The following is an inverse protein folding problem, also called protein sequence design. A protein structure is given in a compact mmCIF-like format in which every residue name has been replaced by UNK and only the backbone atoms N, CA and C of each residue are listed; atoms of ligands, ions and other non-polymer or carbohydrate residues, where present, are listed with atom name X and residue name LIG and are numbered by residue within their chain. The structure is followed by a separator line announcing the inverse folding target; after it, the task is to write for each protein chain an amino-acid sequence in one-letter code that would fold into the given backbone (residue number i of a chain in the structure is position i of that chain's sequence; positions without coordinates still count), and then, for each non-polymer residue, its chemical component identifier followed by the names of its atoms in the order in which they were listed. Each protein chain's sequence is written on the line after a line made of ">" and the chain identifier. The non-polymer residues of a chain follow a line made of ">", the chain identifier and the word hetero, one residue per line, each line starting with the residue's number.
data_IF_124534149275
#
_entry.id   IF_124534149275
#
_cell.length_a   1.000
_cell.length_b   1.000
_cell.length_c   1.000
_cell.angle_alpha   90.00
_cell.angle_beta   90.00
_cell.angle_gamma   90.00
#
_symmetry.space_group_name_H-M   'P 1'
#
loop_
_entity.id
_entity.type
_entity.pdbx_description
1 polymer ?
#
# COMPACT_ATOMS: atom_id res chain seq x y z
N UNK A 1 -49.20 -14.01 17.73
CA UNK A 1 -47.99 -12.96 17.75
C UNK A 1 -46.64 -12.60 17.46
N UNK A 2 -45.98 -13.59 16.97
CA UNK A 2 -44.66 -13.49 16.24
C UNK A 2 -44.32 -13.05 15.17
N UNK A 3 -45.42 -13.04 14.39
CA UNK A 3 -45.23 -11.98 12.97
C UNK A 3 -45.48 -10.86 12.95
N UNK A 4 -45.84 -10.08 13.83
CA UNK A 4 -45.84 -8.57 13.75
C UNK A 4 -44.21 -7.87 13.95
N UNK A 5 -43.44 -8.77 14.89
CA UNK A 5 -42.70 -7.74 15.49
C UNK A 5 -41.60 -7.46 14.19
N UNK A 6 -41.17 -8.88 13.41
CA UNK A 6 -40.29 -8.67 12.11
C UNK A 6 -40.46 -7.39 11.21
N UNK A 7 -42.03 -7.49 11.20
CA UNK A 7 -42.09 -6.05 10.04
C UNK A 7 -41.78 -4.66 10.68
N UNK A 8 -42.13 -4.78 12.21
CA UNK A 8 -41.73 -3.26 13.21
C UNK A 8 -40.37 -3.09 12.88
N UNK A 9 -39.47 -4.09 13.36
CA UNK A 9 -38.15 -4.02 12.80
C UNK A 9 -37.99 -3.74 11.42
N UNK A 10 -37.93 -3.96 10.23
CA UNK A 10 -37.60 -3.95 9.42
C UNK A 10 -38.10 -2.43 8.70
N UNK A 11 -39.96 -1.82 9.31
CA UNK A 11 -39.58 -0.63 8.95
C UNK A 11 -39.09 0.80 9.86
N UNK A 12 -38.91 -0.22 11.19
CA UNK A 12 -37.58 0.77 11.75
C UNK A 12 -35.89 0.70 10.94
N UNK A 13 -35.66 -0.22 10.38
CA UNK A 13 -34.84 -0.20 9.62
C UNK A 13 -34.14 0.85 8.24
N UNK A 14 -35.64 0.57 7.40
CA UNK A 14 -36.32 1.30 7.01
C UNK A 14 -36.17 3.03 6.62
N UNK A 15 -36.94 3.45 7.92
CA UNK A 15 -37.25 4.97 8.45
C UNK A 15 -35.47 5.49 8.86
N UNK A 16 -34.73 4.67 9.61
CA UNK A 16 -33.76 4.65 10.00
C UNK A 16 -32.56 4.88 8.76
N UNK A 17 -32.81 4.07 7.58
CA UNK A 17 -31.82 4.44 6.52
C UNK A 17 -32.63 5.60 5.66
N UNK A 18 -33.96 6.04 6.11
CA UNK A 18 -34.24 7.00 5.02
C UNK A 18 -33.53 8.46 5.67
N UNK A 19 -34.07 8.22 7.17
CA UNK A 19 -33.76 9.47 8.13
C UNK A 19 -32.15 9.97 8.04
N UNK A 20 -30.59 8.86 7.67
CA UNK A 20 -30.09 9.03 7.80
C UNK A 20 -29.96 9.26 5.97
N UNK A 21 -30.43 9.43 5.30
CA UNK A 21 -29.99 9.83 3.94
C UNK A 21 -31.20 11.40 3.63
N UNK A 22 -31.49 11.32 4.36
CA UNK A 22 -32.14 13.22 4.20
C UNK A 22 -31.32 13.68 5.35
N UNK A 23 -30.55 13.42 6.60
CA UNK A 23 -29.75 14.31 7.41
C UNK A 23 -28.26 14.53 6.11
N UNK A 24 -28.03 13.35 5.42
CA UNK A 24 -27.18 13.86 4.38
C UNK A 24 -27.46 14.50 2.95
N UNK A 25 -28.03 15.38 3.04
CA UNK A 25 -28.72 16.02 1.92
C UNK A 25 -28.53 17.36 2.48
N UNK A 26 -28.07 17.80 3.74
CA UNK A 26 -27.17 19.23 4.34
C UNK A 26 -26.07 18.94 4.01
N UNK A 27 -25.00 17.78 4.00
CA UNK A 27 -23.89 18.18 3.59
C UNK A 27 -23.82 19.36 2.75
N UNK A 28 -23.36 20.42 3.01
CA UNK A 28 -23.15 21.97 1.82
C UNK A 28 -22.74 21.33 0.45
N UNK A 29 -23.21 21.31 -0.37
CA UNK A 29 -22.72 21.95 -1.88
C UNK A 29 -21.96 22.08 -1.98
N UNK A 30 -20.22 22.21 -1.58
CA UNK A 30 -18.95 22.24 -1.57
C UNK A 30 -19.02 21.51 -2.95
N UNK A 31 -18.36 23.05 -3.73
CA UNK A 31 -18.85 22.76 -5.14
C UNK A 31 -17.42 22.09 -5.46
N UNK A 32 -17.02 20.38 -5.38
CA UNK A 32 -15.75 19.90 -5.77
C UNK A 32 -15.87 19.98 -7.16
N UNK A 33 -16.74 20.37 -7.65
CA UNK A 33 -16.78 19.81 -9.05
C UNK A 33 -16.01 20.59 -10.49
N UNK A 34 -15.08 21.33 -10.28
CA UNK A 34 -14.65 22.04 -10.98
C UNK A 34 -12.76 21.72 -11.01
N UNK A 35 -12.24 20.90 -9.85
CA UNK A 35 -10.52 20.63 -10.16
C UNK A 35 -11.19 18.92 -10.09
N UNK A 36 -10.12 19.00 -11.53
CA UNK A 36 -10.39 17.29 -11.91
C UNK A 36 -8.23 17.26 -12.77
N UNK A 37 -8.44 15.94 -12.13
CA UNK A 37 -6.73 16.05 -12.53
C UNK A 37 -6.63 15.62 -14.23
N UNK A 38 -5.53 16.10 -14.39
CA UNK A 38 -5.28 16.43 -16.19
C UNK A 38 -4.25 15.50 -16.00
N UNK A 39 -4.01 15.05 -17.34
CA UNK A 39 -2.34 14.68 -18.02
C UNK A 39 -1.22 15.31 -18.19
N UNK A 40 -2.32 16.43 -18.44
CA UNK A 40 -1.20 17.72 -18.21
C UNK A 40 -0.85 18.50 -17.29
N UNK A 41 -1.42 18.45 -16.39
CA UNK A 41 -1.16 19.05 -14.67
C UNK A 41 0.55 18.61 -14.16
N UNK A 42 1.23 20.17 -14.19
CA UNK A 42 2.72 19.62 -13.60
C UNK A 42 2.64 19.90 -12.05
N UNK A 43 3.96 18.87 -11.76
CA UNK A 43 4.04 18.92 -10.06
C UNK A 43 3.75 20.28 -9.63
N UNK A 44 4.60 21.20 -10.13
CA UNK A 44 4.31 22.67 -9.30
C UNK A 44 3.19 23.16 -9.35
N UNK A 45 2.03 22.90 -10.34
CA UNK A 45 0.94 23.61 -10.62
C UNK A 45 -0.01 22.47 -9.28
N UNK A 46 0.48 21.76 -9.22
CA UNK A 46 -0.89 20.69 -8.40
C UNK A 46 0.24 21.32 -6.50
N UNK A 47 1.25 21.71 -6.64
CA UNK A 47 1.82 22.22 -5.79
C UNK A 47 1.05 23.65 -5.00
N UNK A 48 0.95 24.46 -6.04
CA UNK A 48 0.28 26.04 -6.22
C UNK A 48 -0.67 25.64 -6.00
N UNK A 49 -1.66 25.21 -6.77
CA UNK A 49 -3.01 25.08 -6.00
C UNK A 49 -3.50 24.45 -4.76
N UNK A 50 -2.54 23.40 -4.44
CA UNK A 50 -2.46 22.96 -2.57
C UNK A 50 -2.65 24.12 -1.91
N UNK A 51 -1.26 25.06 -1.72
CA UNK A 51 -0.75 26.13 -1.36
C UNK A 51 -2.38 27.50 -1.43
N UNK A 52 -2.20 27.29 -2.68
CA UNK A 52 -3.57 28.40 -2.40
C UNK A 52 -5.21 27.76 -2.14
N UNK A 53 -5.18 26.23 -1.25
CA UNK A 53 -6.45 26.27 -0.20
C UNK A 53 -6.94 25.35 -1.15
N UNK A 54 -6.47 24.73 -2.65
CA UNK A 54 -7.77 23.33 -2.67
C UNK A 54 -7.60 22.16 -2.27
N UNK A 55 -9.30 21.72 -1.91
CA UNK A 55 -8.71 20.50 -0.43
C UNK A 55 -8.40 19.16 -2.10
N UNK A 56 -8.94 19.59 -3.54
CA UNK A 56 -8.23 18.50 -4.31
C UNK A 56 -6.92 17.86 -4.37
N UNK A 57 -6.05 19.37 -4.42
CA UNK A 57 -4.89 19.54 -4.47
C UNK A 57 -4.04 19.22 -3.47
N UNK A 58 -4.88 19.56 -2.67
CA UNK A 58 -3.89 19.04 -1.38
C UNK A 58 -4.14 17.52 -0.91
N UNK A 59 -4.99 17.50 -1.42
CA UNK A 59 -4.95 14.98 -0.78
C UNK A 59 -4.19 14.50 -2.18
N UNK A 60 -4.71 15.63 -3.31
CA UNK A 60 -3.66 14.94 -4.91
C UNK A 60 -1.99 14.68 -4.08
N UNK A 61 -1.62 15.83 -3.85
CA UNK A 61 -0.51 16.32 -3.13
C UNK A 61 -0.06 15.20 -2.43
N UNK A 62 -0.76 15.10 -1.53
CA UNK A 62 -0.54 14.16 0.25
C UNK A 62 0.04 12.90 -0.82
N UNK A 63 -0.84 12.46 -1.79
CA UNK A 63 -0.72 11.14 -2.58
C UNK A 63 0.56 11.18 -2.91
N UNK A 64 0.93 12.08 -4.00
CA UNK A 64 2.17 12.54 -4.75
C UNK A 64 3.50 12.18 -3.85
N UNK A 65 3.26 12.61 -2.81
CA UNK A 65 4.41 12.63 -1.99
C UNK A 65 4.45 11.32 -0.82
N UNK A 66 3.58 10.76 -0.72
CA UNK A 66 4.06 9.39 -0.16
C UNK A 66 4.02 8.12 -1.61
N UNK A 67 4.12 8.47 -2.79
CA UNK A 67 4.09 7.86 -3.63
C UNK A 67 4.97 7.86 -4.51
N UNK A 68 5.75 9.30 -5.08
CA UNK A 68 6.53 9.78 -5.80
C UNK A 68 5.86 9.72 -6.72
N UNK A 69 4.77 10.08 -7.06
CA UNK A 69 4.30 10.75 -8.66
C UNK A 69 4.83 11.93 -8.98
N UNK A 70 5.09 11.92 -10.52
CA UNK A 70 5.32 13.13 -10.97
C UNK A 70 6.48 13.64 -10.86
N UNK A 71 7.57 12.94 -10.50
CA UNK A 71 8.68 13.35 -10.17
C UNK A 71 8.82 13.93 -8.76
N UNK A 72 8.15 14.00 -8.07
CA UNK A 72 8.56 14.02 -5.97
C UNK A 72 9.20 13.24 -5.98
N UNK A 73 9.42 13.62 -4.98
CA UNK A 73 10.85 12.77 -4.04
C UNK A 73 9.62 12.28 -3.01
N UNK A 74 9.73 10.95 -2.50
CA UNK A 74 8.69 10.59 -1.29
C UNK A 74 9.00 11.29 0.24
N UNK A 75 8.05 11.75 0.45
CA UNK A 75 7.97 12.67 1.66
C UNK A 75 6.70 12.48 2.71
N UNK A 76 6.91 11.35 3.80
CA UNK A 76 5.83 10.83 4.28
C UNK A 76 5.18 11.72 5.26
N UNK A 77 6.15 12.76 5.78
CA UNK A 77 5.71 13.69 6.97
C UNK A 77 4.82 14.86 6.16
N UNK A 78 5.90 15.31 4.75
CA UNK A 78 4.63 16.26 4.15
C UNK A 78 3.72 15.87 3.39
N UNK A 79 3.25 14.13 3.17
CA UNK A 79 2.15 13.77 2.26
C UNK A 79 1.10 13.99 3.81
N UNK A 80 1.44 13.46 5.29
CA UNK A 80 0.40 13.80 6.08
C UNK A 80 -0.07 14.83 5.91
N UNK A 81 0.74 16.01 6.12
CA UNK A 81 0.51 17.13 6.49
C UNK A 81 -0.27 17.61 5.51
N UNK A 82 -0.35 17.79 3.81
CA UNK A 82 -1.39 17.64 3.01
C UNK A 82 -2.59 17.32 3.24
N UNK A 83 -2.56 15.99 3.11
CA UNK A 83 -3.63 14.60 3.55
C UNK A 83 -4.18 15.32 4.46
N UNK A 84 -3.98 15.92 5.99
CA UNK A 84 -4.63 16.30 6.67
C UNK A 84 -4.98 17.38 6.43
N UNK A 85 -4.98 18.39 5.79
CA UNK A 85 -5.27 19.44 5.39
C UNK A 85 -6.70 19.23 4.11
N UNK A 86 -6.40 18.13 3.71
CA UNK A 86 -7.65 17.84 2.64
C UNK A 86 -8.70 17.34 3.78
N UNK A 87 -8.58 16.21 4.81
CA UNK A 87 -9.13 15.61 5.64
C UNK A 87 -10.03 16.66 6.37
N UNK A 88 -9.60 17.66 6.98
CA UNK A 88 -10.38 18.75 7.51
C UNK A 88 -11.21 19.34 6.66
N UNK A 89 -11.04 19.29 5.24
CA UNK A 89 -12.02 19.87 4.23
C UNK A 89 -13.09 18.46 3.70
N UNK A 90 -12.90 17.75 4.41
CA UNK A 90 -13.50 16.38 3.79
C UNK A 90 -13.39 16.34 3.11
N UNK A 91 -12.55 16.24 2.07
CA UNK A 91 -12.14 15.63 0.77
C UNK A 91 -11.57 14.38 1.21
N UNK A 92 -11.99 13.53 0.13
CA UNK A 92 -11.80 12.04 0.04
C UNK A 92 -10.68 11.56 -0.19
N UNK A 93 -10.10 12.36 -0.98
CA UNK A 93 -7.94 11.85 -0.89
C UNK A 93 -7.11 11.84 0.13
N UNK A 94 -7.80 13.05 1.24
CA UNK A 94 -7.38 13.20 2.64
C UNK A 94 -7.41 11.90 3.61
N UNK A 95 -8.75 11.18 3.38
CA UNK A 95 -8.99 10.30 4.43
C UNK A 95 -7.95 8.72 3.57
N UNK A 96 -8.27 8.69 2.34
CA UNK A 96 -7.71 7.48 1.73
C UNK A 96 -6.33 7.65 1.97
N UNK A 97 -5.41 8.80 1.75
CA UNK A 97 -3.94 8.48 2.16
C UNK A 97 -3.68 8.77 3.64
N UNK A 98 -4.57 9.24 4.35
CA UNK A 98 -4.27 9.01 5.71
C UNK A 98 -4.22 7.53 6.28
N UNK A 99 -5.35 6.87 5.65
CA UNK A 99 -5.38 5.14 5.67
C UNK A 99 -4.33 4.80 4.67
N UNK A 100 -3.55 4.77 4.24
CA UNK A 100 -2.60 4.05 3.87
C UNK A 100 -1.89 5.01 4.23
N UNK A 101 -1.28 5.84 4.82
CA UNK A 101 0.39 5.89 6.02
C UNK A 101 -0.67 5.57 7.35
N UNK A 102 -1.87 5.36 7.73
CA UNK A 102 -1.79 4.36 9.03
C UNK A 102 -1.56 3.22 9.05
N UNK A 103 -1.99 2.66 7.76
CA UNK A 103 -1.32 1.00 7.25
C UNK A 103 0.30 1.16 7.53
N UNK A 104 1.04 2.00 6.82
CA UNK A 104 2.47 1.59 7.08
C UNK A 104 3.01 1.77 8.60
N UNK A 105 1.72 2.60 9.55
CA UNK A 105 2.27 2.50 10.97
C UNK A 105 1.61 1.69 11.53
N UNK A 106 0.88 0.37 10.66
CA UNK A 106 0.46 -0.94 11.39
C UNK A 106 -0.90 -0.25 12.74
N UNK A 107 -1.12 0.93 12.10
CA UNK A 107 -2.64 1.25 13.30
C UNK A 107 -4.00 0.79 11.67
N UNK A 108 -4.55 -0.52 11.89
CA UNK A 108 -5.05 -1.28 10.87
C UNK A 108 -6.62 -0.55 10.79
N UNK A 109 -6.91 -0.20 13.01
CA UNK A 109 -8.26 0.48 12.51
C UNK A 109 -9.17 1.68 12.78
N UNK A 110 -7.29 2.67 12.39
CA UNK A 110 -7.29 4.01 11.91
C UNK A 110 -7.31 3.82 10.54
N UNK A 111 -6.91 3.05 10.01
CA UNK A 111 -6.83 3.06 8.54
C UNK A 111 -7.74 2.52 8.13
N UNK A 112 -8.51 1.36 8.66
CA UNK A 112 -10.08 0.86 7.99
C UNK A 112 -11.13 1.92 8.24
N UNK A 113 -11.63 2.84 9.16
CA UNK A 113 -11.93 3.82 9.32
C UNK A 113 -11.74 5.09 8.04
N UNK A 114 -10.96 5.33 7.59
CA UNK A 114 -10.72 5.93 6.78
C UNK A 114 -10.52 5.82 5.71
N UNK A 115 -10.62 4.43 5.04
CA UNK A 115 -10.82 3.50 4.42
C UNK A 115 -12.34 4.08 3.97
N UNK A 116 -13.13 3.64 4.93
CA UNK A 116 -14.48 3.54 4.91
C UNK A 116 -15.17 4.64 5.05
N UNK A 117 -14.64 6.15 5.10
CA UNK A 117 -14.90 7.55 4.94
C UNK A 117 -14.38 7.98 3.78
N UNK A 118 -13.15 7.27 2.88
CA UNK A 118 -13.41 7.59 1.44
C UNK A 118 -13.94 7.14 0.64
N UNK A 119 -14.42 5.23 1.01
CA UNK A 119 -15.48 4.90 0.46
C UNK A 119 -17.02 5.50 0.10
N UNK A 120 -17.21 6.22 0.78
CA UNK A 120 -18.33 6.63 1.05
C UNK A 120 -18.34 8.34 -0.15
N UNK A 121 -17.34 8.73 -0.41
CA UNK A 121 -17.35 9.84 -1.16
C UNK A 121 -16.86 10.01 -2.39
N UNK A 122 -15.71 9.14 -2.54
CA UNK A 122 -14.92 8.90 -3.56
C UNK A 122 -15.88 8.34 -5.00
N UNK A 123 -16.65 7.63 -4.75
CA UNK A 123 -17.69 7.68 -5.85
C UNK A 123 -18.25 8.61 -6.56
N UNK A 124 -18.47 9.81 -6.05
CA UNK A 124 -18.84 10.91 -6.67
C UNK A 124 -18.21 11.49 -7.72
N UNK A 125 -16.42 11.43 -7.14
CA UNK A 125 -15.69 12.07 -7.77
C UNK A 125 -15.14 11.08 -9.14
N UNK A 126 -15.35 10.19 -8.98
CA UNK A 126 -15.14 8.59 -10.03
C UNK A 126 -16.44 8.73 -11.09
N UNK A 127 -17.40 8.96 -10.75
CA UNK A 127 -18.75 9.23 -11.31
C UNK A 127 -18.36 10.13 -12.22
N UNK A 128 -18.25 11.21 -11.90
CA UNK A 128 -17.60 12.61 -12.59
C UNK A 128 -16.42 12.26 -13.32
N UNK A 129 -15.81 11.18 -13.43
CA UNK A 129 -14.86 10.54 -14.54
C UNK A 129 -13.32 11.29 -13.82
N UNK A 130 -13.07 11.13 -12.67
CA UNK A 130 -11.91 11.61 -12.27
C UNK A 130 -10.67 10.46 -11.81
N UNK A 131 -9.81 10.00 -12.36
CA UNK A 131 -9.03 9.16 -12.68
C UNK A 131 -8.24 8.58 -11.59
N UNK A 132 -7.87 9.67 -10.83
CA UNK A 132 -7.68 9.37 -9.30
C UNK A 132 -8.42 8.75 -8.33
N UNK A 133 -9.40 9.09 -8.20
CA UNK A 133 -10.60 8.79 -7.12
C UNK A 133 -11.13 7.09 -8.49
N UNK A 134 -11.14 6.99 -9.63
CA UNK A 134 -11.03 5.97 -9.41
C UNK A 134 -10.14 4.96 -9.21
N UNK A 135 -8.64 5.33 -9.03
CA UNK A 135 -7.55 4.14 -8.65
C UNK A 135 -7.51 4.45 -7.23
N UNK A 136 -7.85 5.54 -6.31
CA UNK A 136 -8.09 5.09 -4.86
C UNK A 136 -9.07 4.26 -4.94
N UNK A 137 -10.45 4.13 -5.55
CA UNK A 137 -11.47 3.29 -5.08
C UNK A 137 -10.93 1.74 -5.52
N UNK A 138 -9.93 1.37 -6.79
CA UNK A 138 -9.35 0.21 -7.26
C UNK A 138 -8.35 -0.14 -5.94
N UNK A 139 -7.61 0.78 -5.32
CA UNK A 139 -6.98 0.16 -4.20
C UNK A 139 -7.75 -0.15 -3.09
N UNK A 140 -8.46 0.52 -2.83
CA UNK A 140 -9.84 0.20 -1.38
C UNK A 140 -10.08 -1.47 -1.87
N UNK A 141 -10.58 -1.63 -3.25
CA UNK A 141 -11.13 -2.71 -3.22
C UNK A 141 -10.17 -3.97 -3.73
N UNK A 142 -9.09 -3.68 -3.65
CA UNK A 142 -8.22 -4.63 -3.66
C UNK A 142 -7.12 -4.72 -2.15
N UNK A 143 -7.28 -4.05 -1.53
CA UNK A 143 -6.65 -4.12 -0.01
C UNK A 143 -7.69 -4.09 1.10
N UNK A 144 -8.67 -3.68 0.70
CA UNK A 144 -9.23 -3.92 2.30
C UNK A 144 -10.91 -4.66 2.18
N UNK A 145 -10.96 -5.44 3.28
CA UNK A 145 -11.95 -6.94 3.34
C UNK A 145 -13.27 -6.46 3.12
N UNK A 146 -13.87 -6.99 2.89
CA UNK A 146 -13.55 -8.54 1.82
C UNK A 146 -13.07 -7.49 0.37
N UNK A 147 -12.03 -8.54 -0.30
CA UNK A 147 -11.72 -7.58 -1.68
C UNK A 147 -12.51 -8.27 -2.29
N UNK A 148 -12.50 -7.00 -3.60
CA UNK A 148 -13.30 -7.26 -4.26
C UNK A 148 -12.37 -6.87 -5.88
N UNK A 149 -11.43 -8.23 -6.10
CA UNK A 149 -10.51 -7.94 -7.07
C UNK A 149 -10.73 -7.78 -8.70
N UNK A 150 -12.00 -8.21 -8.75
CA UNK A 150 -12.77 -8.15 -10.12
C UNK A 150 -12.80 -6.12 -10.61
N UNK A 151 -13.55 -6.02 -9.17
CA UNK A 151 -14.01 -4.67 -9.35
C UNK A 151 -12.80 -3.65 -8.98
N UNK A 152 -11.41 -3.77 -8.51
CA UNK A 152 -10.55 -3.13 -8.18
C UNK A 152 -9.68 -3.20 -9.72
N UNK A 153 -9.48 -4.44 -10.37
CA UNK A 153 -9.45 -4.23 -12.03
C UNK A 153 -9.71 -3.76 -13.14
N UNK A 154 -11.02 -3.11 -12.94
CA UNK A 154 -12.47 -2.57 -13.46
C UNK A 154 -11.90 -1.05 -13.27
N UNK A 155 -11.54 -0.85 -12.41
CA UNK A 155 -11.31 0.58 -12.14
C UNK A 155 -9.73 1.38 -12.26
N UNK A 156 -9.24 -0.06 -12.04
CA UNK A 156 -7.54 0.35 -12.39
C UNK A 156 -7.24 0.67 -14.07
N UNK A 157 -8.21 -0.46 -14.74
CA UNK A 157 -8.17 -0.44 -16.08
C UNK A 157 -8.87 1.03 -16.67
N UNK A 158 -9.82 1.20 -16.27
CA UNK A 158 -10.61 2.55 -16.73
C UNK A 158 -9.78 4.09 -16.31
N UNK A 159 -9.09 3.80 -14.75
CA UNK A 159 -8.17 5.22 -14.41
C UNK A 159 -6.77 4.69 -15.47
N UNK A 160 -6.20 3.59 -16.23
CA UNK A 160 -5.21 3.91 -16.85
C UNK A 160 -5.54 3.81 -18.34
N UNK A 161 -6.73 4.02 -18.80
CA UNK A 161 -7.28 4.54 -19.80
C UNK A 161 -7.23 6.09 -20.44
N UNK A 162 -7.85 6.77 -18.65
CA UNK A 162 -8.11 8.03 -18.36
C UNK A 162 -6.46 8.93 -18.43
N UNK A 163 -5.26 7.27 -18.43
CA UNK A 163 -3.75 8.14 -18.41
C UNK A 163 -3.41 8.46 -16.82
N UNK A 164 -3.90 8.33 -15.97
CA UNK A 164 -3.26 8.28 -14.99
C UNK A 164 -2.31 7.31 -14.29
N UNK A 165 -1.13 7.93 -14.16
CA UNK A 165 0.32 7.23 -14.19
C UNK A 165 0.33 5.82 -13.54
N UNK A 166 -0.25 6.32 -12.14
CA UNK A 166 -0.50 5.40 -11.60
C UNK A 166 -0.88 3.98 -11.25
N UNK A 167 -2.29 4.19 -12.32
CA UNK A 167 -3.16 2.91 -12.65
C UNK A 167 -2.80 2.34 -14.08
N UNK A 168 -1.53 3.39 -14.61
CA UNK A 168 -0.84 2.64 -15.80
C UNK A 168 -0.11 1.93 -15.21
N UNK A 169 0.77 1.95 -13.99
CA UNK A 169 2.07 1.48 -13.24
C UNK A 169 1.31 0.10 -12.75
N UNK A 170 0.23 0.31 -11.75
CA UNK A 170 -0.16 -0.88 -11.46
C UNK A 170 -1.12 -1.75 -12.15
N UNK A 171 -1.70 -1.60 -12.92
CA UNK A 171 -2.15 -2.76 -14.17
C UNK A 171 -1.27 -3.05 -15.36
N UNK A 172 0.17 -2.16 -15.49
CA UNK A 172 0.65 -2.43 -16.57
C UNK A 172 1.60 -4.20 -15.89
N UNK A 173 1.51 -3.61 -14.51
CA UNK A 173 2.86 -4.64 -13.27
C UNK A 173 1.61 -6.04 -13.34
N UNK A 174 0.58 -5.93 -13.29
CA UNK A 174 -0.37 -7.03 -13.41
C UNK A 174 -0.29 -7.84 -14.64
N UNK A 175 -0.69 -6.93 -15.48
CA UNK A 175 -0.28 -7.55 -17.15
C UNK A 175 1.17 -8.33 -17.33
N UNK A 176 1.78 -7.95 -16.63
CA UNK A 176 3.39 -8.57 -16.38
C UNK A 176 3.22 -9.84 -15.73
N UNK A 177 2.55 -10.18 -14.78
CA UNK A 177 2.53 -11.53 -14.08
C UNK A 177 1.49 -12.33 -14.63
N UNK A 178 0.26 -11.54 -14.72
CA UNK A 178 -1.02 -12.02 -14.78
C UNK A 178 -1.93 -12.35 -13.28
N UNK A 179 -3.66 -12.41 -13.74
CA UNK A 179 -4.22 -12.99 -12.33
C UNK A 179 -4.58 -14.06 -12.84
N UNK A 180 -4.22 -15.28 -12.47
CA UNK A 180 -5.37 -16.31 -12.49
C UNK A 180 -6.85 -16.53 -12.50
N UNK A 181 -7.77 -16.68 -13.54
CA UNK A 181 -9.24 -16.30 -13.46
C UNK A 181 -9.32 -15.27 -14.15
N UNK A 182 -8.52 -14.25 -13.57
CA UNK A 182 -9.40 -12.43 -13.77
C UNK A 182 -8.06 -11.33 -14.48
N UNK A 183 -7.01 -12.15 -14.95
CA UNK A 183 -6.33 -10.94 -15.55
C UNK A 183 -5.17 -12.01 -16.84
N UNK A 184 -5.14 -12.02 -18.01
CA UNK A 184 -4.44 -13.11 -18.77
C UNK A 184 -3.34 -12.10 -19.00
N UNK A 185 -2.31 -12.86 -18.20
CA UNK A 185 -1.01 -12.23 -18.72
C UNK A 185 -0.83 -11.74 -20.20
N UNK A 186 0.28 -10.25 -20.65
CA UNK A 186 0.10 -9.76 -21.44
C UNK A 186 1.33 -8.69 -21.53
N UNK A 187 2.55 -9.25 -21.92
CA UNK A 187 3.73 -8.73 -21.62
C UNK A 187 3.50 -7.64 -22.24
N UNK A 188 3.53 -7.41 -23.39
CA UNK A 188 3.41 -6.23 -24.42
C UNK A 188 2.78 -5.06 -24.28
N UNK A 189 1.36 -5.28 -23.76
CA UNK A 189 0.51 -4.54 -22.79
C UNK A 189 1.11 -4.24 -21.50
N UNK A 190 1.65 -5.32 -20.93
CA UNK A 190 2.53 -4.38 -19.90
C UNK A 190 3.24 -3.19 -19.51
N UNK A 191 4.62 -3.63 -20.84
CA UNK A 191 5.37 -2.73 -20.70
C UNK A 191 4.89 -1.30 -21.69
N UNK A 192 3.76 -1.56 -22.08
CA UNK A 192 3.38 -0.21 -23.38
C UNK A 192 3.18 0.51 -21.90
N UNK A 193 1.93 -0.13 -21.18
CA UNK A 193 1.29 0.80 -20.08
C UNK A 193 2.46 1.20 -19.14
N UNK A 194 3.75 0.51 -18.94
CA UNK A 194 4.56 0.66 -17.52
C UNK A 194 5.46 2.01 -18.86
N UNK A 195 5.52 2.18 -19.87
CA UNK A 195 6.19 2.77 -20.02
C UNK A 195 5.85 4.31 -20.43
N UNK A 196 4.42 4.26 -20.47
CA UNK A 196 3.50 5.32 -20.29
C UNK A 196 3.98 5.97 -18.69
N UNK A 197 3.64 5.03 -18.07
CA UNK A 197 3.76 5.90 -16.81
C UNK A 197 5.00 6.52 -16.65
N UNK A 198 6.25 5.67 -16.97
CA UNK A 198 7.53 6.27 -16.59
C UNK A 198 7.84 7.65 -17.55
N UNK A 199 6.84 7.64 -18.40
CA UNK A 199 6.71 9.48 -19.03
C UNK A 199 6.67 10.69 -18.07
N UNK A 200 5.32 9.93 -17.72
CA UNK A 200 5.04 10.91 -16.43
C UNK A 200 6.01 11.21 -14.95
N UNK A 201 6.74 10.63 -15.57
CA UNK A 201 7.62 10.43 -14.15
C UNK A 201 7.39 9.81 -12.90
N UNK A 202 6.09 8.80 -13.13
CA UNK A 202 6.20 7.86 -11.76
C UNK A 202 7.00 7.03 -11.36
N UNK A 203 7.24 7.16 -9.87
CA UNK A 203 7.89 6.57 -9.70
C UNK A 203 7.93 4.76 -9.49
N UNK A 204 6.71 4.76 -9.07
CA UNK A 204 5.71 3.15 -9.36
C UNK A 204 6.39 2.30 -10.64
N UNK A 205 6.33 2.95 -11.69
CA UNK A 205 6.62 2.20 -13.10
C UNK A 205 8.11 2.48 -13.17
N UNK A 206 8.93 3.38 -12.70
CA UNK A 206 10.37 3.31 -12.44
C UNK A 206 11.05 2.00 -11.91
N UNK A 207 10.35 1.99 -10.40
CA UNK A 207 10.76 0.37 -9.73
C UNK A 207 10.31 -0.58 -10.11
N UNK A 208 9.36 -1.02 -10.50
CA UNK A 208 8.60 -1.93 -11.37
C UNK A 208 9.44 -2.45 -12.85
N UNK A 209 9.47 -1.77 -13.67
CA UNK A 209 10.04 -1.77 -14.65
C UNK A 209 11.86 -2.14 -14.34
N UNK A 210 12.28 -1.23 -13.40
CA UNK A 210 13.81 -2.10 -12.88
C UNK A 210 13.47 -3.44 -12.21
N UNK A 211 12.97 -3.49 -11.28
CA UNK A 211 12.51 -4.91 -11.08
C UNK A 211 12.06 -5.91 -12.09
N UNK A 212 11.11 -5.50 -12.92
CA UNK A 212 10.73 -7.01 -14.26
C UNK A 212 12.08 -7.36 -14.89
N UNK A 213 13.16 -6.19 -15.19
CA UNK A 213 14.21 -6.80 -16.03
C UNK A 213 15.15 -7.39 -14.93
N UNK A 214 15.57 -7.03 -13.62
CA UNK A 214 16.24 -7.56 -12.80
C UNK A 214 15.86 -9.48 -12.40
N UNK A 215 14.61 -9.14 -12.41
CA UNK A 215 13.96 -10.43 -12.61
C UNK A 215 13.78 -11.19 -13.54
N UNK A 216 13.76 -10.95 -14.74
CA UNK A 216 13.22 -11.22 -15.75
C UNK A 216 11.46 -11.53 -15.69
N UNK A 217 11.17 -10.97 -15.05
CA UNK A 217 9.52 -10.89 -15.39
C UNK A 217 9.00 -10.50 -16.40
N UNK A 218 8.77 -11.16 -17.45
CA UNK A 218 7.92 -10.71 -18.52
C UNK A 218 8.96 -10.38 -19.80
N UNK A 219 10.10 -10.14 -19.22
CA UNK A 219 10.97 -9.19 -20.43
C UNK A 219 12.26 -10.55 -19.94
N UNK A 220 13.46 -10.26 -20.80
CA UNK A 220 14.12 -10.62 -20.79
C UNK A 220 15.55 -10.28 -19.43
N UNK A 221 15.82 -11.13 -18.42
CA UNK A 221 16.51 -10.38 -17.53
C UNK A 221 17.70 -9.57 -18.14
N UNK A 222 17.49 -8.23 -17.47
CA UNK A 222 18.87 -7.35 -18.02
C UNK A 222 19.30 -6.37 -16.72
N UNK A 223 20.51 -6.91 -16.05
CA UNK A 223 20.60 -5.90 -14.98
C UNK A 223 21.30 -4.98 -15.02
N UNK A 224 21.51 -4.55 -16.28
CA UNK A 224 22.31 -3.02 -16.81
C UNK A 224 20.63 -2.52 -16.98
N UNK A 225 19.95 -2.80 -17.81
CA UNK A 225 18.26 -1.87 -17.64
C UNK A 225 17.90 -1.81 -16.36
N UNK A 226 17.77 -2.85 -15.67
CA UNK A 226 17.76 -2.56 -14.36
C UNK A 226 18.45 -1.69 -13.66
N UNK A 227 19.66 -1.54 -13.49
CA UNK A 227 20.17 -0.50 -12.52
C UNK A 227 19.91 0.90 -13.38
N UNK A 228 19.70 1.33 -14.39
CA UNK A 228 19.37 2.70 -14.72
C UNK A 228 17.92 3.01 -14.76
N UNK A 229 16.81 1.92 -14.60
CA UNK A 229 15.01 1.94 -13.86
C UNK A 229 15.78 2.30 -12.39
N UNK A 230 16.52 1.69 -11.49
CA UNK A 230 16.13 1.62 -10.29
C UNK A 230 17.02 2.71 -10.13
N UNK A 231 17.95 3.84 -10.99
CA UNK A 231 18.78 4.89 -10.56
C UNK A 231 17.89 5.86 -10.52
N UNK A 232 16.92 5.78 -11.51
CA UNK A 232 15.94 7.02 -11.55
C UNK A 232 14.61 7.32 -10.77
N UNK A 233 14.49 5.71 -9.73
CA UNK A 233 13.68 5.88 -8.65
C UNK A 233 14.57 6.23 -7.32
N UNK A 234 15.45 6.03 -7.43
CA UNK A 234 16.70 6.37 -6.10
C UNK A 234 16.67 7.73 -6.14
N UNK A 235 17.01 8.65 -7.49
CA UNK A 235 16.60 9.98 -7.53
C UNK A 235 15.16 10.49 -6.85
N UNK A 236 14.30 9.67 -6.58
CA UNK A 236 13.18 10.18 -6.20
C UNK A 236 13.14 9.46 -4.63
N UNK A 237 14.08 9.71 -4.13
CA UNK A 237 15.06 9.08 -2.48
C UNK A 237 13.69 7.70 -2.15
N UNK A 238 13.76 6.66 -2.62
CA UNK A 238 13.07 5.88 -2.68
C UNK A 238 13.62 4.47 -2.28
N UNK A 239 13.68 4.19 -0.92
CA UNK A 239 13.94 3.27 0.08
C UNK A 239 14.53 1.70 -0.48
N UNK A 240 13.13 1.31 -1.35
CA UNK A 240 13.21 -0.46 -2.09
C UNK A 240 14.20 0.05 -2.95
N UNK A 241 14.32 0.75 -3.76
CA UNK A 241 14.87 1.36 -5.09
C UNK A 241 16.46 1.63 -4.72
N UNK A 242 16.82 2.15 -3.46
CA UNK A 242 18.21 1.99 -2.91
C UNK A 242 18.58 0.42 -2.48
N UNK A 243 17.66 0.09 -1.89
CA UNK A 243 17.88 -1.24 -1.54
C UNK A 243 18.57 -2.52 -2.99
N UNK A 244 17.35 -2.11 -3.66
CA UNK A 244 17.77 -3.09 -4.42
C UNK A 244 19.27 -2.82 -5.90
N UNK A 245 19.06 -1.46 -6.09
CA UNK A 245 20.64 -0.52 -6.51
C UNK A 245 21.98 -1.02 -5.99
N UNK A 246 21.65 -1.25 -4.74
CA UNK A 246 22.68 -1.12 -4.09
C UNK A 246 23.41 -2.88 -3.92
N UNK A 247 22.35 -3.72 -4.06
CA UNK A 247 22.55 -4.95 -4.10
C UNK A 247 23.61 -5.44 -5.70
N UNK A 248 22.66 -4.83 -6.55
CA UNK A 248 23.07 -4.86 -7.83
C UNK A 248 25.20 -4.03 -7.99
N UNK A 249 24.86 -3.20 -7.22
CA UNK A 249 26.17 -2.43 -7.12
C UNK A 249 27.42 -3.68 -6.47
N UNK A 250 26.83 -4.24 -5.10
CA UNK A 250 28.01 -5.24 -4.26
C UNK A 250 28.33 -6.41 -4.86
N UNK A 251 27.08 -6.89 -6.17
CA UNK A 251 27.44 -8.07 -6.64
C UNK A 251 28.41 -7.48 -7.81
N UNK A 252 27.90 -6.87 -8.79
CA UNK A 252 29.07 -6.28 -9.72
C UNK A 252 28.60 -7.25 -10.98
N UNK A 253 27.13 -7.89 -10.91
CA UNK A 253 26.95 -8.80 -12.17
C UNK A 253 26.09 -8.20 -13.65
N UNK A 254 26.13 -8.85 -14.95
CA UNK A 254 25.35 -8.49 -15.38
C UNK A 254 25.36 -7.27 -16.38
N UNK A 255 26.78 -6.98 -16.47
CA UNK A 255 27.66 -5.89 -17.24
C UNK A 255 27.55 -4.49 -16.12
N UNK A 256 27.22 -4.79 -15.02
CA UNK A 256 27.22 -3.88 -14.23
C UNK A 256 28.81 -3.76 -13.50
N UNK A 257 29.30 -2.59 -13.38
CA UNK A 257 30.68 -2.33 -12.85
C UNK A 257 30.79 -2.64 -11.20
N UNK A 258 30.90 -3.34 -10.87
CA UNK A 258 31.36 -3.90 -9.61
C UNK A 258 31.34 -2.52 -8.17
N UNK A 259 31.38 -1.81 -7.74
CA UNK A 259 31.00 -1.01 -6.53
C UNK A 259 30.52 -0.64 -5.40
N UNK A 260 31.17 -1.46 -4.52
CA UNK A 260 30.38 -1.76 -2.79
C UNK A 260 30.66 -0.58 -2.39
N UNK A 261 31.53 0.00 -2.60
CA UNK A 261 31.15 1.28 -1.93
C UNK A 261 29.77 1.95 -1.58
N UNK A 262 29.39 2.36 -2.99
CA UNK A 262 28.33 2.96 -3.66
C UNK A 262 27.29 1.82 -3.14
N UNK A 263 26.87 0.95 -3.36
CA UNK A 263 26.04 0.11 -2.96
C UNK A 263 25.78 0.20 -1.60
N UNK A 264 26.87 -0.03 -0.50
CA UNK A 264 26.95 0.29 0.69
C UNK A 264 26.20 1.60 1.58
N UNK A 265 26.53 2.49 0.62
CA UNK A 265 26.25 3.70 0.81
C UNK A 265 24.51 3.93 0.63
N UNK A 266 23.90 3.37 -0.70
CA UNK A 266 23.07 2.90 -0.80
C UNK A 266 21.71 2.31 0.22
N UNK A 267 22.45 1.08 0.57
CA UNK A 267 21.92 0.11 1.77
C UNK A 267 21.95 1.02 2.92
N UNK A 268 22.96 1.76 3.36
CA UNK A 268 23.01 2.50 4.68
C UNK A 268 22.03 3.77 4.52
N UNK A 269 21.83 4.51 3.55
CA UNK A 269 20.28 5.58 3.20
C UNK A 269 19.18 4.66 3.14
N UNK A 270 18.99 3.38 2.95
CA UNK A 270 17.62 2.68 2.92
C UNK A 270 17.72 2.45 4.43
N UNK A 271 18.25 2.11 5.23
CA UNK A 271 18.08 1.75 6.36
C UNK A 271 17.94 2.69 6.99
N UNK A 272 18.42 3.91 7.32
CA UNK A 272 18.08 5.09 7.75
C UNK A 272 16.57 5.15 7.49
N UNK A 273 15.76 5.22 6.27
CA UNK A 273 14.94 4.99 5.95
C UNK A 273 13.99 4.06 6.22
N UNK A 274 14.20 3.29 7.38
CA UNK A 274 13.30 1.98 8.21
C UNK A 274 13.32 0.50 7.37
N UNK A 275 14.43 0.73 6.05
CA UNK A 275 13.88 -0.19 5.11
C UNK A 275 14.87 -1.53 5.94
N UNK A 276 13.66 -2.79 5.85
CA UNK A 276 14.08 -3.52 6.90
C UNK A 276 15.41 -4.83 6.18
N UNK A 277 15.51 -5.11 5.06
CA UNK A 277 16.06 -5.81 4.65
C UNK A 277 17.43 -5.14 4.35
N UNK A 278 17.68 -4.57 3.88
CA UNK A 278 18.77 -2.89 3.94
C UNK A 278 19.49 -3.29 5.76
N UNK A 279 18.35 -3.11 6.59
CA UNK A 279 19.15 -2.90 8.17
C UNK A 279 19.31 -4.54 8.33
N UNK A 280 18.74 -5.26 8.10
CA UNK A 280 19.70 -6.76 8.19
C UNK A 280 21.18 -6.87 7.23
N UNK A 281 20.94 -7.04 5.98
CA UNK A 281 21.79 -6.84 5.19
C UNK A 281 23.19 -6.72 5.87
N UNK A 282 23.19 -4.63 6.16
CA UNK A 282 24.06 -4.46 6.88
C UNK A 282 24.30 -5.14 8.01
N UNK A 283 23.36 -5.20 9.10
CA UNK A 283 24.35 -6.08 10.53
C UNK A 283 24.62 -7.60 9.74
N UNK A 284 24.61 -8.08 9.41
CA UNK A 284 25.17 -9.00 8.97
C UNK A 284 26.53 -8.97 8.46
N UNK A 285 26.55 -8.12 7.31
CA UNK A 285 27.79 -7.77 6.73
C UNK A 285 28.65 -7.12 7.75
N UNK A 286 28.28 -6.10 8.39
CA UNK A 286 29.46 -5.38 9.41
C UNK A 286 29.07 -5.12 10.70
N UNK A 287 28.63 -6.34 11.41
CA UNK A 287 27.73 -5.91 12.97
C UNK A 287 27.52 -4.57 13.04
N UNK A 288 26.91 -4.37 12.06
CA UNK A 288 26.06 -2.63 11.95
C UNK A 288 24.95 -2.69 13.07
N UNK A 289 24.86 -1.69 13.92
CA UNK A 289 23.95 -1.35 14.74
C UNK A 289 23.13 -0.26 14.44
N UNK A 290 21.73 -0.56 14.06
CA UNK A 290 20.67 0.71 13.52
C UNK A 290 20.53 1.71 14.81
N UNK A 291 20.66 1.13 15.78
CA UNK A 291 20.45 2.08 17.18
C UNK A 291 21.76 3.33 17.36
N UNK A 292 22.67 3.40 16.59
CA UNK A 292 23.60 4.12 16.38
C UNK A 292 23.92 5.48 15.55
N UNK A 293 22.42 5.52 14.72
CA UNK A 293 22.25 6.42 13.74
C UNK A 293 21.78 7.53 13.75
N UNK A 294 21.07 7.47 15.11
CA UNK A 294 19.54 8.60 14.86
C UNK A 294 20.36 9.20 16.46
N UNK A 295 21.43 9.90 16.74
CA UNK A 295 21.92 10.49 17.44
C UNK A 295 23.19 11.71 17.53
N UNK A 296 23.38 12.72 17.31
CA UNK A 296 25.22 13.72 17.82
C UNK A 296 25.04 13.05 19.15
N UNK A 297 26.60 12.72 19.80
CA UNK A 297 27.28 12.28 20.00
C UNK A 297 26.71 12.75 21.71
N UNK A 298 26.38 12.01 22.52
CA UNK A 298 26.66 12.32 24.31
C UNK A 298 27.30 10.43 24.80
N UNK A 299 28.32 10.01 25.60
CA UNK A 299 28.67 8.91 25.87
C UNK A 299 27.77 8.40 27.24
N UNK A 300 28.49 7.44 27.77
CA UNK A 300 28.95 6.21 27.39
C UNK A 300 28.13 4.98 28.18
N UNK A 301 28.65 3.70 27.87
CA UNK A 301 28.92 2.67 28.13
C UNK A 301 27.91 1.62 29.10
N UNK A 302 27.33 0.61 28.62
CA UNK A 302 27.52 -0.72 29.68
C UNK A 302 26.97 -2.22 28.43
N UNK A 303 27.80 -3.04 28.63
CA UNK A 303 27.75 -4.28 27.76
C UNK A 303 26.51 -4.89 28.65
N UNK A 304 26.28 -5.83 27.41
CA UNK A 304 25.86 -7.47 28.11
C UNK A 304 25.16 -7.97 26.70
N UNK A 305 26.13 -8.94 25.91
CA UNK A 305 24.95 -10.04 24.85
C UNK A 305 23.55 -10.67 25.18
N UNK A 306 22.72 -10.81 24.46
CA UNK A 306 22.00 -11.83 23.59
C UNK A 306 21.57 -11.81 22.35
N UNK A 307 21.96 -13.32 21.82
CA UNK A 307 21.11 -13.57 20.91
C UNK A 307 19.73 -12.67 20.31
N UNK A 308 19.87 -11.74 19.03
CA UNK A 308 18.96 -11.28 18.84
C UNK A 308 18.16 -11.80 17.58
N UNK A 309 17.41 -12.94 17.60
CA UNK A 309 16.38 -13.09 16.31
C UNK A 309 15.45 -11.65 16.75
N UNK A 310 14.78 -11.27 15.32
CA UNK A 310 13.72 -10.14 15.33
C UNK A 310 12.64 -10.44 16.02
N UNK A 311 12.63 -9.52 17.31
CA UNK A 311 11.26 -9.28 18.14
C UNK A 311 10.28 -9.05 17.13
N UNK A 312 8.96 -10.64 18.00
CA UNK A 312 7.68 -10.83 17.14
C UNK A 312 7.02 -9.33 16.70
N UNK A 313 7.24 -8.39 17.16
CA UNK A 313 6.86 -7.25 16.70
C UNK A 313 7.41 -6.70 15.05
N UNK A 314 8.96 -6.97 15.13
CA UNK A 314 9.73 -6.32 13.97
C UNK A 314 9.23 -7.63 13.28
N UNK A 315 9.02 -8.77 12.86
CA UNK A 315 8.67 -9.93 12.27
C UNK A 315 7.00 -9.77 11.99
N UNK A 316 6.37 -9.16 12.32
CA UNK A 316 4.59 -8.88 12.58
C UNK A 316 4.88 -7.69 11.75
N UNK A 317 5.77 -6.62 11.45
CA UNK A 317 5.73 -5.76 10.63
C UNK A 317 6.00 -6.09 9.52
N UNK A 318 7.29 -7.17 9.49
CA UNK A 318 7.83 -7.37 8.22
C UNK A 318 6.84 -8.36 7.04
N UNK A 319 5.96 -9.34 8.04
CA UNK A 319 4.75 -9.96 7.64
C UNK A 319 3.60 -9.48 6.82
N UNK A 320 3.23 -8.35 7.51
CA UNK A 320 2.46 -7.06 6.56
C UNK A 320 2.64 -6.33 5.79
N UNK A 321 4.20 -5.69 5.64
CA UNK A 321 4.23 -5.54 4.63
C UNK A 321 4.51 -6.15 3.25
N UNK A 322 4.93 -7.80 4.10
CA UNK A 322 4.60 -8.55 2.61
C UNK A 322 3.17 -8.60 2.11
N UNK A 323 2.20 -8.78 3.02
CA UNK A 323 1.01 -8.76 3.19
C UNK A 323 -0.13 -7.84 2.21
N UNK A 324 0.77 -6.63 2.84
CA UNK A 324 -0.21 -5.32 1.69
C UNK A 324 0.51 -4.99 0.50
N UNK A 325 1.85 -5.12 0.68
CA UNK A 325 2.87 -4.76 -0.73
C UNK A 325 3.48 -3.74 -0.61
N UNK A 326 3.14 -3.09 1.21
CA UNK A 326 3.69 -1.55 1.38
C UNK A 326 5.18 -1.73 1.71
N UNK A 327 5.55 -1.14 1.22
CA UNK A 327 7.44 -1.26 1.66
C UNK A 327 8.18 -2.48 1.29
N UNK A 328 7.57 -3.70 0.56
CA UNK A 328 7.91 -4.62 -0.10
C UNK A 328 6.92 -5.25 -1.31
N UNK A 329 7.80 -6.10 -2.03
CA UNK A 329 6.90 -6.47 -3.16
C UNK A 329 5.91 -7.54 -2.38
N UNK A 330 4.29 -7.19 -3.08
CA UNK A 330 3.51 -8.85 -2.24
C UNK A 330 3.71 -9.61 -2.49
N UNK A 331 4.21 -10.86 -1.56
CA UNK A 331 4.58 -11.79 -1.42
C UNK A 331 3.66 -12.58 -0.63
N UNK A 332 2.62 -12.88 -0.74
CA UNK A 332 1.40 -13.49 0.36
C UNK A 332 2.01 -14.67 1.14
N UNK A 333 2.47 -15.61 0.10
CA UNK A 333 3.50 -16.51 0.78
C UNK A 333 4.27 -16.13 1.90
N UNK A 334 5.48 -15.49 1.79
CA UNK A 334 6.50 -15.14 2.63
C UNK A 334 5.50 -14.50 3.62
N UNK A 335 4.44 -13.71 3.71
CA UNK A 335 3.68 -13.02 4.50
C UNK A 335 3.30 -14.48 5.52
N UNK A 336 2.52 -14.73 5.02
CA UNK A 336 2.11 -16.41 5.73
C UNK A 336 3.20 -16.93 6.48
N UNK A 337 4.23 -17.20 5.84
CA UNK A 337 5.56 -17.91 6.56
C UNK A 337 5.78 -17.26 7.71
N UNK A 338 6.04 -15.68 7.82
CA UNK A 338 6.09 -14.64 8.76
C UNK A 338 4.87 -14.93 9.88
N UNK A 339 3.57 -15.16 9.63
CA UNK A 339 2.60 -14.53 10.40
C UNK A 339 2.72 -15.71 11.36
N UNK A 340 2.44 -16.86 10.73
CA UNK A 340 1.86 -18.23 11.26
C UNK A 340 2.70 -19.21 12.44
N UNK A 341 3.92 -18.10 12.73
CA UNK A 341 4.89 -18.75 13.95
C UNK A 341 4.59 -17.87 14.90
N UNK A 342 4.38 -16.67 14.35
CA UNK A 342 4.00 -15.69 15.65
C UNK A 342 2.28 -16.38 15.99
N UNK A 343 1.73 -16.44 14.93
CA UNK A 343 0.05 -16.72 15.23
C UNK A 343 0.03 -18.07 16.22
N UNK A 344 0.82 -19.11 16.28
CA UNK A 344 1.20 -20.40 16.92
C UNK A 344 1.72 -19.58 18.86
N UNK A 345 2.68 -18.38 18.67
CA UNK A 345 2.87 -17.86 19.81
C UNK A 345 2.11 -17.27 20.15
N UNK A 346 0.85 -17.31 19.66
CA UNK A 346 -0.10 -16.08 20.43
C UNK A 346 -0.73 -14.68 20.30
N UNK A 347 0.39 -14.83 18.81
CA UNK A 347 -0.03 -13.34 18.66
C UNK A 347 -1.56 -12.85 18.10
N UNK A 348 -2.28 -12.53 18.30
CA UNK A 348 -3.81 -12.15 17.98
C UNK A 348 -3.65 -11.54 16.64
N UNK A 349 -2.82 -10.64 16.24
CA UNK A 349 -2.94 -10.01 14.80
C UNK A 349 -2.21 -10.92 13.63
N UNK A 350 -1.01 -11.59 14.66
CA UNK A 350 -0.69 -12.77 13.04
C UNK A 350 -1.96 -13.67 12.91
N UNK A 351 -2.28 -14.34 13.84
CA UNK A 351 -3.72 -15.25 13.73
C UNK A 351 -4.79 -14.86 13.31
N UNK A 352 -5.26 -13.54 13.14
CA UNK A 352 -6.19 -12.10 12.58
C UNK A 352 -5.40 -12.30 11.15
N UNK A 353 -4.46 -12.50 10.40
CA UNK A 353 -3.78 -12.49 9.04
C UNK A 353 -3.87 -13.83 8.99
N UNK A 354 -3.48 -14.81 9.57
CA UNK A 354 -3.31 -16.65 9.18
C UNK A 354 -4.54 -16.72 8.81
N UNK A 355 -5.49 -16.56 9.30
CA UNK A 355 -7.16 -16.55 9.41
C UNK A 355 -7.62 -16.03 7.71
N UNK A 356 -7.03 -14.51 7.81
CA UNK A 356 -7.74 -14.15 6.55
C UNK A 356 -6.95 -14.79 5.01
N UNK A 357 -5.72 -15.34 5.50
CA UNK A 357 -4.82 -16.02 4.40
C UNK A 357 -5.60 -17.46 4.28
N UNK A 358 -6.42 -17.91 5.20
CA UNK A 358 -7.10 -19.12 4.96
C UNK A 358 -8.29 -18.38 4.53
N UNK A 359 -8.66 -17.71 4.47
CA UNK A 359 -9.95 -17.17 4.26
C UNK A 359 -10.29 -17.01 2.99
N UNK A 360 -9.32 -16.09 2.53
CA UNK A 360 -8.88 -16.15 1.18
C UNK A 360 -8.44 -16.44 -0.04
N UNK A 361 -7.53 -17.57 0.55
CA UNK A 361 -6.52 -18.63 -0.30
C UNK A 361 -5.33 -17.53 -1.06
N UNK A 362 -5.23 -16.68 0.16
CA UNK A 362 -4.07 -15.99 -0.51
C UNK A 362 -2.89 -16.13 0.67
N UNK A 363 -1.39 -16.21 -0.02
CA UNK A 363 -0.26 -17.72 0.79
C UNK A 363 -0.72 -18.74 1.39
N UNK A 364 -1.66 -19.35 1.07
CA UNK A 364 -2.27 -20.21 1.91
C UNK A 364 -3.21 -21.06 1.22
N UNK A 365 -3.70 -22.81 0.88
CA UNK A 365 -4.77 -22.62 0.35
C UNK A 365 -6.34 -22.43 1.55
N UNK A 366 -6.87 -22.08 0.51
CA UNK A 366 -8.44 -21.57 1.22
C UNK A 366 -9.21 -22.95 1.44
N UNK A 367 -9.63 -22.45 3.14
CA UNK A 367 -10.08 -23.32 4.13
C UNK A 367 -10.69 -22.86 4.86
N UNK A 368 -12.79 -22.69 5.22
CA UNK A 368 -13.11 -21.90 6.25
C UNK A 368 -13.12 -22.56 7.30
N UNK A 369 -12.55 -23.55 7.61
CA UNK A 369 -12.54 -24.15 8.65
C UNK A 369 -11.21 -23.99 9.60
N UNK A 370 -10.00 -23.64 8.65
CA UNK A 370 -9.01 -23.38 9.52
C UNK A 370 -8.90 -21.73 9.11
N UNK A 371 -9.79 -21.00 8.52
CA UNK A 371 -9.97 -19.63 8.98
C UNK A 371 -10.68 -19.18 10.26
N UNK A 372 -11.68 -19.74 10.61
CA UNK A 372 -12.65 -19.71 11.47
C UNK A 372 -11.60 -20.07 12.87
N UNK A 373 -10.91 -20.86 13.14
CA UNK A 373 -10.42 -21.40 14.07
C UNK A 373 -9.07 -20.54 14.65
N UNK A 374 -8.85 -20.01 13.24
CA UNK A 374 -7.16 -18.75 13.93
C UNK A 374 -8.19 -17.55 13.98
N UNK A 375 -9.27 -17.49 13.34
CA UNK A 375 -10.20 -15.96 13.69
C UNK A 375 -10.85 -16.00 15.01
N UNK A 376 -11.05 -17.10 15.39
CA UNK A 376 -11.78 -17.80 16.78
C UNK A 376 -10.00 -17.53 18.36
N UNK A 377 -9.09 -18.11 17.31
CA UNK A 377 -7.77 -17.68 18.87
C UNK A 377 -7.60 -15.86 18.83
N UNK A 378 -7.62 -15.12 17.41
CA UNK A 378 -7.36 -13.91 17.77
C UNK A 378 -8.75 -13.41 18.34
N UNK A 379 -9.85 -13.50 18.22
CA UNK A 379 -10.88 -12.98 18.69
C UNK A 379 -10.92 -13.31 20.01
N UNK A 380 -10.77 -14.24 20.66
CA UNK A 380 -10.36 -14.71 22.15
C UNK A 380 -9.39 -13.80 22.82
N UNK A 381 -8.60 -13.49 21.87
CA UNK A 381 -7.27 -12.64 22.82
C UNK A 381 -7.31 -10.95 22.48
N UNK A 382 -8.81 -10.81 22.31
CA UNK A 382 -9.58 -9.52 22.19
C UNK A 382 -8.97 -8.71 20.58
N UNK A 383 -8.74 -9.49 19.68
CA UNK A 383 -8.90 -8.30 18.25
C UNK A 383 -10.06 -8.66 17.76
N UNK A 384 -10.65 -7.14 18.18
CA UNK A 384 -12.03 -6.78 17.43
C UNK A 384 -12.32 -6.66 16.16
N UNK A 385 -10.99 -6.89 15.46
CA UNK A 385 -11.35 -7.19 13.94
C UNK A 385 -11.73 -8.36 13.35
N UNK A 386 -11.08 -9.42 14.33
CA UNK A 386 -11.47 -11.15 14.03
C UNK A 386 -12.78 -11.41 14.80
N UNK A 387 -13.26 -10.54 15.96
CA UNK A 387 -15.28 -10.61 15.75
C UNK A 387 -15.41 -10.42 14.89
N UNK A 388 -15.57 -9.22 14.27
CA UNK A 388 -16.05 -8.60 13.25
C UNK A 388 -16.28 -9.67 11.93
N UNK A 389 -14.54 -10.15 12.01
CA UNK A 389 -14.81 -11.30 10.93
C UNK A 389 -15.55 -12.39 11.13
N UNK A 390 -15.44 -13.01 11.83
CA UNK A 390 -16.57 -14.32 12.52
C UNK A 390 -17.76 -13.82 12.14
N UNK A 391 -18.52 -12.81 12.30
CA UNK A 391 -20.00 -11.92 12.26
C UNK A 391 -20.17 -12.02 10.58
N UNK A 392 -19.32 -11.64 10.01
CA UNK A 392 -19.46 -11.27 8.87
C UNK A 392 -19.41 -12.50 7.88
N UNK A 393 -18.37 -13.34 8.41
CA UNK A 393 -18.10 -14.19 7.35
C UNK A 393 -19.23 -15.83 8.10
N UNK A 394 -19.91 -15.33 9.09
CA UNK A 394 -20.88 -16.66 9.70
C UNK A 394 -21.12 -17.43 8.49
N UNK A 395 -22.04 -17.28 7.70
CA UNK A 395 -22.46 -18.20 6.14
C UNK A 395 -21.52 -19.29 6.21
N UNK A 396 -19.70 -18.69 5.60
CA UNK A 396 -18.99 -19.84 5.44
C UNK A 396 -18.42 -20.24 6.39
N UNK A 397 -18.46 -20.49 7.46
CA UNK A 397 -17.94 -21.31 8.67
C UNK A 397 -19.17 -22.54 8.92
#
# INVERSE_FOLDING_TARGET
>A
MQKSNHLRMFNTFKILLSLSLLAFSNISNTVWGAERWSPKISYNEIVSKAQAGSAYYQGLLGIYLRSGEAGSKVNVELSRQWSEAAYAKQHPFGSYNLANLAMLKGDFEGATRLYQDAALRLPRLASDGDPVAMYCMGEINFQVIPTDVKRALERFKKSAELGYPQAQATIGTLYLKGLPGLLKRDIKEGITLLSKAVVAKSLTARFNLGMAYYNGDGVPKDDLKASQWLKLAVMQDFSEAKYSLGLLLIEGEGGIRKNTNEGLRLLKEAASQDHVMAKEYLKKREGFDPSKISQPSTQPQGATTVNSSLNDEEVLARARKYYTGVGLPQDYAKAHELFLPLARGGNPVAARFVGLMALTGKGAKRNPAIAKEWLSVAAQKGDKTAQRLLETYKSLF
#
